data_IF_572708596444
#
_entry.id   IF_572708596444
#
_cell.length_a   1.000
_cell.length_b   1.000
_cell.length_c   1.000
_cell.angle_alpha   90.00
_cell.angle_beta   90.00
_cell.angle_gamma   90.00
#
_symmetry.space_group_name_H-M   'P 1'
#
loop_
_entity.id
_entity.type
_entity.pdbx_description
1 polymer ?
#
# COMPACT_ATOMS: atom_id res chain seq x y z
N UNK A 1 8.29 -11.95 15.08
CA UNK A 1 7.40 -11.59 13.83
C UNK A 1 8.67 -11.26 12.41
N UNK A 2 8.63 -11.75 11.30
CA UNK A 2 9.55 -11.34 10.66
C UNK A 2 8.70 -10.25 9.30
N UNK A 3 8.91 -9.69 8.62
CA UNK A 3 7.69 -9.27 8.04
C UNK A 3 7.98 -9.87 6.39
N UNK A 4 6.85 -9.75 5.90
CA UNK A 4 6.63 -10.07 4.62
C UNK A 4 7.35 -9.11 3.77
N UNK A 5 7.78 -9.45 2.73
CA UNK A 5 8.15 -8.31 1.90
C UNK A 5 7.24 -8.18 0.17
N UNK A 6 6.79 -7.29 -0.24
CA UNK A 6 5.59 -7.09 -1.33
C UNK A 6 6.30 -5.98 -1.85
N UNK A 7 6.47 -5.98 -3.23
CA UNK A 7 6.92 -4.61 -3.96
C UNK A 7 5.16 -4.10 -4.58
N UNK A 8 4.84 -2.80 -4.09
CA UNK A 8 3.39 -2.34 -5.65
C UNK A 8 4.01 -1.50 -7.00
N UNK A 9 3.33 -1.80 -7.43
CA UNK A 9 3.37 -0.71 -8.84
C UNK A 9 2.10 0.33 -9.10
N UNK A 10 2.00 1.08 -8.81
CA UNK A 10 1.12 2.01 -9.20
C UNK A 10 0.76 2.86 -10.46
N UNK A 11 -0.32 2.65 -11.26
CA UNK A 11 0.01 3.45 -12.47
C UNK A 11 -1.14 4.92 -12.34
N UNK A 12 -0.08 5.67 -12.65
CA UNK A 12 -0.65 7.38 -12.46
C UNK A 12 -2.03 7.63 -13.49
N UNK A 13 -3.04 7.91 -12.62
CA UNK A 13 -4.23 8.14 -13.53
C UNK A 13 -5.60 7.42 -13.37
N UNK A 14 -4.63 6.13 -12.99
CA UNK A 14 -5.64 4.62 -12.07
C UNK A 14 -5.95 4.83 -11.02
N UNK A 15 -6.94 3.90 -10.96
CA UNK A 15 -7.54 3.40 -9.50
C UNK A 15 -6.64 2.20 -9.09
N UNK A 16 -5.88 2.45 -8.26
CA UNK A 16 -4.83 1.87 -7.26
C UNK A 16 -5.77 0.92 -6.05
N UNK A 17 -6.28 -0.67 -6.62
CA UNK A 17 -7.47 -1.29 -5.59
C UNK A 17 -6.31 -2.70 -5.23
N UNK A 18 -6.26 -2.64 -3.71
CA UNK A 18 -5.18 -4.17 -3.53
C UNK A 18 -6.17 -4.56 -2.31
N UNK A 19 -5.99 -5.75 -2.59
CA UNK A 19 -7.03 -6.48 -1.07
C UNK A 19 -5.64 -7.87 -0.92
N UNK A 20 -5.67 -7.74 0.56
CA UNK A 20 -4.91 -9.03 1.03
C UNK A 20 -5.38 -9.98 2.23
N UNK A 21 -5.56 -10.94 2.61
CA UNK A 21 -6.30 -11.96 2.92
C UNK A 21 -4.97 -12.20 4.26
N UNK A 22 -5.20 -11.75 5.38
CA UNK A 22 -4.33 -12.23 6.40
C UNK A 22 -4.44 -13.46 7.49
N UNK A 23 -4.04 -14.63 7.12
CA UNK A 23 -4.20 -16.15 7.49
C UNK A 23 -2.67 -15.91 8.68
N UNK A 24 -2.66 -16.97 9.94
CA UNK A 24 -1.59 -17.70 10.54
C UNK A 24 -0.67 -18.29 9.24
N UNK A 25 0.37 -19.10 9.96
CA UNK A 25 1.29 -20.21 9.40
C UNK A 25 0.74 -21.13 9.01
N UNK A 26 -0.43 -21.54 9.56
CA UNK A 26 -1.16 -23.09 9.87
C UNK A 26 -2.47 -22.70 8.45
N UNK A 27 -2.43 -21.39 7.86
CA UNK A 27 -2.94 -21.16 6.62
C UNK A 27 -4.64 -21.09 6.91
N UNK A 28 -4.91 -20.75 8.23
CA UNK A 28 -6.59 -20.37 9.03
C UNK A 28 -6.15 -18.63 8.95
N UNK A 29 -7.50 -18.02 8.57
CA UNK A 29 -7.87 -16.94 7.92
C UNK A 29 -7.60 -16.29 9.49
N UNK A 30 -7.12 -14.90 10.32
CA UNK A 30 -7.39 -14.42 11.04
C UNK A 30 -8.30 -13.61 11.04
N UNK A 31 -9.37 -13.48 11.91
CA UNK A 31 -10.64 -13.03 11.84
C UNK A 31 -9.87 -10.61 12.39
N UNK A 32 -10.37 -10.14 11.55
CA UNK A 32 -9.93 -8.95 11.64
C UNK A 32 -10.92 -7.94 12.30
N UNK A 33 -12.24 -8.51 13.08
CA UNK A 33 -13.27 -7.80 14.02
C UNK A 33 -12.76 -6.75 14.56
N UNK A 34 -12.79 -5.59 14.91
CA UNK A 34 -12.58 -4.26 15.42
C UNK A 34 -10.86 -4.19 15.58
N UNK A 35 -10.33 -4.56 14.45
CA UNK A 35 -8.80 -4.49 13.92
C UNK A 35 -8.70 -2.90 13.11
N UNK A 36 -7.66 -2.74 13.17
CA UNK A 36 -7.41 -1.21 12.60
C UNK A 36 -6.08 -1.46 11.67
N UNK A 37 -5.98 -0.75 10.55
CA UNK A 37 -4.54 -0.65 9.41
C UNK A 37 -4.53 0.62 9.25
N UNK A 38 -3.32 0.60 8.78
CA UNK A 38 -2.44 2.18 8.45
C UNK A 38 -1.40 1.34 7.33
N UNK A 39 -1.09 2.00 5.98
CA UNK A 39 0.11 2.11 5.38
C UNK A 39 0.05 3.30 5.32
N UNK A 40 1.43 3.75 5.28
CA UNK A 40 1.96 4.65 5.01
C UNK A 40 3.58 4.39 3.87
N UNK A 41 3.69 5.12 2.94
CA UNK A 41 4.65 5.33 2.06
C UNK A 41 5.63 6.66 2.24
N UNK A 42 7.13 6.79 2.36
CA UNK A 42 7.94 7.68 2.54
C UNK A 42 9.22 7.50 1.45
N UNK A 43 9.92 8.29 1.18
CA UNK A 43 10.83 8.17 0.14
C UNK A 43 12.52 8.13 0.97
N UNK A 44 12.27 8.50 2.27
CA UNK A 44 13.03 7.56 3.07
C UNK A 44 12.95 7.27 4.36
N UNK A 45 13.65 6.26 5.06
CA UNK A 45 13.22 5.89 6.28
C UNK A 45 12.91 6.78 7.40
N UNK A 46 13.17 8.12 7.91
CA UNK A 46 13.46 9.17 8.25
C UNK A 46 12.62 10.13 7.90
N UNK A 47 12.13 9.97 7.06
CA UNK A 47 11.42 11.07 6.48
C UNK A 47 9.95 11.10 7.38
N UNK A 48 10.13 12.43 7.56
CA UNK A 48 8.51 12.75 8.15
C UNK A 48 7.22 13.02 7.10
N UNK A 49 7.47 13.31 6.43
CA UNK A 49 6.35 13.58 5.70
C UNK A 49 6.05 12.39 4.45
N UNK A 50 4.65 11.81 4.70
CA UNK A 50 4.45 10.25 3.82
C UNK A 50 4.06 11.04 2.24
N UNK A 51 4.35 10.25 1.26
CA UNK A 51 3.77 10.32 0.32
C UNK A 51 2.62 10.29 0.26
N UNK A 52 2.32 8.85 0.52
CA UNK A 52 0.98 8.07 0.86
C UNK A 52 0.97 7.72 2.16
N UNK A 53 -0.59 8.03 2.56
CA UNK A 53 -1.02 7.41 3.98
C UNK A 53 -2.46 7.23 3.98
N UNK A 54 -2.74 6.26 4.09
CA UNK A 54 -3.68 4.72 4.18
C UNK A 54 -4.28 4.78 5.41
N UNK A 55 -5.37 4.51 5.80
CA UNK A 55 -5.58 3.80 7.25
C UNK A 55 -6.87 3.29 7.16
N UNK A 56 -7.98 3.01 8.08
CA UNK A 56 -9.16 2.52 8.23
C UNK A 56 -9.57 3.69 8.86
N UNK A 57 -8.82 4.43 9.67
CA UNK A 57 -9.30 6.00 10.42
C UNK A 57 -9.67 6.71 9.89
N UNK A 58 -8.99 7.12 8.28
CA UNK A 58 -9.69 8.04 7.10
C UNK A 58 -10.21 7.42 6.01
N UNK A 59 -10.91 6.05 6.23
CA UNK A 59 -11.75 5.13 4.92
C UNK A 59 -11.11 5.13 3.96
N UNK A 60 -10.29 5.08 3.73
CA UNK A 60 -9.09 4.36 2.89
C UNK A 60 -9.37 3.52 2.76
N UNK A 61 -8.97 2.12 4.02
CA UNK A 61 -8.64 1.09 3.66
C UNK A 61 -10.00 0.61 4.64
N UNK A 62 -10.80 -0.46 4.06
CA UNK A 62 -11.65 -1.74 4.93
C UNK A 62 -11.12 -2.41 4.88
N UNK A 63 -12.09 -3.28 6.27
CA UNK A 63 -11.68 -4.65 6.68
C UNK A 63 -13.07 -5.18 6.69
N UNK A 64 -13.17 -6.79 5.75
CA UNK A 64 -13.74 -7.51 5.78
C UNK A 64 -13.68 -8.87 7.07
N UNK A 65 -13.85 -8.57 8.58
CA UNK A 65 -13.58 -8.43 9.81
C UNK A 65 -13.21 -10.48 9.48
N UNK A 66 -14.29 -10.81 9.45
CA UNK A 66 -14.82 -12.58 9.66
C UNK A 66 -14.01 -13.29 8.35
N UNK A 67 -13.80 -12.50 7.47
CA UNK A 67 -13.29 -13.08 6.14
C UNK A 67 -11.38 -12.99 6.32
N UNK A 68 -11.21 -12.18 7.56
CA UNK A 68 -9.75 -11.63 7.46
C UNK A 68 -8.91 -11.12 5.91
N UNK A 69 -10.14 -9.78 5.62
CA UNK A 69 -9.69 -9.48 4.06
C UNK A 69 -9.40 -7.88 4.66
N UNK A 70 -8.26 -7.50 4.12
CA UNK A 70 -8.20 -5.95 4.08
C UNK A 70 -7.81 -5.66 2.74
N UNK A 71 -9.05 -4.32 2.84
CA UNK A 71 -8.72 -3.96 1.52
C UNK A 71 -8.18 -2.05 1.35
N UNK A 72 -7.58 -1.70 0.23
CA UNK A 72 -7.18 -0.35 0.24
C UNK A 72 -7.74 0.18 -1.12
N UNK A 73 -8.17 1.52 -1.24
CA UNK A 73 -8.06 1.63 -2.92
C UNK A 73 -7.37 3.54 -2.73
N UNK A 74 -6.80 4.01 -4.05
CA UNK A 74 -6.79 5.41 -4.30
C UNK A 74 -7.40 5.65 -5.66
N UNK A 75 -8.21 6.39 -6.14
CA UNK A 75 -8.53 6.35 -6.88
C UNK A 75 -7.86 7.54 -8.30
N UNK A 76 -8.15 7.40 -9.46
CA UNK A 76 -7.31 7.58 -10.90
C UNK A 76 -6.74 9.17 -10.53
N UNK A 77 -7.62 10.12 -9.63
CA UNK A 77 -7.55 11.22 -9.23
C UNK A 77 -6.66 11.54 -8.44
N UNK A 78 -6.48 10.53 -7.26
CA UNK A 78 -5.87 10.69 -6.19
C UNK A 78 -4.02 10.18 -6.80
N UNK A 79 -4.36 9.08 -7.46
CA UNK A 79 -2.53 8.69 -8.14
C UNK A 79 -2.35 9.38 -9.23
N UNK A 80 -2.90 10.27 -10.01
CA UNK A 80 -2.80 11.06 -10.69
C UNK A 80 -2.11 12.23 -10.07
N UNK A 81 -2.45 12.24 -9.07
CA UNK A 81 -1.80 13.84 -8.23
C UNK A 81 -0.49 13.32 -7.38
N UNK A 82 0.40 12.25 -7.55
CA UNK A 82 1.09 11.76 -7.27
C UNK A 82 2.39 12.45 -8.16
N UNK A 83 3.29 13.08 -7.21
CA UNK A 83 4.37 13.77 -8.21
C UNK A 83 5.05 12.55 -8.50
N UNK A 84 5.72 12.61 -9.91
CA UNK A 84 6.71 11.87 -10.46
C UNK A 84 8.08 11.77 -9.78
N UNK A 85 8.71 10.98 -8.97
CA UNK A 85 10.54 11.51 -8.60
C UNK A 85 10.88 11.72 -9.75
N UNK A 86 12.16 12.84 -8.69
CA UNK A 86 13.23 12.93 -10.10
C UNK A 86 13.99 11.65 -9.57
N UNK A 87 14.95 11.12 -11.17
CA UNK A 87 15.93 10.20 -11.67
C UNK A 87 15.69 9.52 -12.46
N UNK A 88 16.28 8.29 -12.81
CA UNK A 88 15.92 7.33 -13.54
C UNK A 88 15.24 6.25 -13.45
N UNK A 89 14.47 6.49 -14.55
CA UNK A 89 13.20 5.36 -14.03
C UNK A 89 14.22 3.88 -14.47
N UNK A 90 13.57 3.21 -13.43
CA UNK A 90 14.03 1.36 -13.46
C UNK A 90 12.65 0.75 -13.70
N UNK A 91 13.63 -0.87 -14.91
CA UNK A 91 12.77 -1.46 -15.25
C UNK A 91 11.93 -2.75 -14.46
N UNK A 92 10.77 -2.24 -14.45
CA UNK A 92 9.77 -3.04 -13.45
C UNK A 92 9.63 -4.91 -14.43
N UNK A 93 10.00 -5.10 -15.23
CA UNK A 93 10.00 -6.17 -16.60
C UNK A 93 8.79 -5.87 -17.27
N UNK A 94 7.62 -6.88 -16.92
CA UNK A 94 6.43 -6.84 -18.01
C UNK A 94 5.74 -5.60 -17.95
N UNK A 95 5.64 -4.72 -16.88
CA UNK A 95 5.08 -3.59 -16.25
C UNK A 95 5.76 -2.81 -17.01
N UNK A 96 6.67 -2.74 -18.05
CA UNK A 96 7.40 -1.24 -18.22
C UNK A 96 8.82 -0.62 -17.79
N UNK A 97 8.61 0.55 -17.25
CA UNK A 97 9.51 1.33 -16.51
C UNK A 97 8.64 2.25 -15.59
N UNK A 98 9.38 2.29 -14.38
CA UNK A 98 8.54 3.50 -13.54
C UNK A 98 9.38 3.93 -12.53
N UNK A 99 8.98 4.83 -11.17
CA UNK A 99 10.17 5.57 -10.50
C UNK A 99 9.92 5.11 -9.39
N UNK A 100 10.70 5.04 -8.66
CA UNK A 100 10.99 4.65 -6.70
C UNK A 100 10.50 5.78 -6.30
N UNK A 101 9.11 5.36 -5.29
CA UNK A 101 8.58 6.47 -4.91
C UNK A 101 8.76 6.41 -3.54
N UNK A 102 9.21 5.03 -2.80
CA UNK A 102 9.93 5.25 -1.61
C UNK A 102 9.38 3.55 -1.15
N UNK A 103 10.08 3.54 0.15
CA UNK A 103 9.49 2.16 1.44
C UNK A 103 7.92 2.45 1.85
N UNK A 104 7.67 1.31 2.18
CA UNK A 104 6.18 1.22 3.01
C UNK A 104 6.27 0.62 3.38
N UNK A 105 5.46 0.68 5.19
CA UNK A 105 5.44 -0.15 5.97
C UNK A 105 3.75 -0.62 6.07
N UNK A 106 2.82 -1.78 5.76
CA UNK A 106 1.79 -2.02 6.28
C UNK A 106 1.35 -2.76 7.59
N UNK A 107 0.76 -1.92 8.52
CA UNK A 107 0.83 -1.88 10.30
C UNK A 107 -0.95 -3.07 9.94
N UNK A 108 -1.05 -3.54 10.80
CA UNK A 108 -2.47 -4.31 11.26
C UNK A 108 -2.31 -4.52 13.01
N UNK A 109 -3.00 -3.95 13.58
CA UNK A 109 -3.23 -3.58 14.74
C UNK A 109 -4.90 -4.99 15.23
N UNK A 110 -4.48 -5.97 15.65
CA UNK A 110 -5.99 -6.68 16.47
C UNK A 110 -6.72 -5.43 17.55
N UNK A 111 -8.07 -5.80 17.96
CA UNK A 111 -8.85 -4.68 18.36
C UNK A 111 -8.19 -4.50 19.43
N UNK A 112 -7.26 -5.32 20.63
CA UNK A 112 -6.48 -4.60 21.65
C UNK A 112 -5.13 -4.10 21.23
N UNK A 113 -4.80 -3.42 19.96
CA UNK A 113 -3.80 -2.96 19.61
C UNK A 113 -2.58 -2.97 19.46
N UNK A 114 -2.60 -4.97 19.57
CA UNK A 114 -1.53 -5.76 19.31
C UNK A 114 -1.25 -5.79 17.66
N UNK A 115 -0.06 -5.39 17.01
CA UNK A 115 0.36 -5.73 15.85
C UNK A 115 0.08 -7.05 15.84
N UNK A 116 -0.32 -7.71 14.45
CA UNK A 116 -0.31 -8.88 13.96
C UNK A 116 -0.40 -9.32 12.71
N UNK A 117 -0.26 -8.41 11.87
CA UNK A 117 0.58 -8.64 10.49
C UNK A 117 1.42 -7.03 10.24
N UNK A 118 2.28 -7.20 9.60
CA UNK A 118 3.23 -6.62 9.08
C UNK A 118 4.20 -6.57 7.84
N UNK A 119 3.85 -6.32 6.94
CA UNK A 119 4.30 -5.88 5.61
C UNK A 119 5.02 -4.90 4.67
N UNK A 120 5.83 -4.65 4.26
CA UNK A 120 6.96 -3.77 3.91
C UNK A 120 7.39 -4.19 2.45
N UNK A 121 7.79 -3.29 1.76
CA UNK A 121 8.53 -3.10 0.41
C UNK A 121 8.69 -2.34 -0.17
N UNK A 122 9.13 -1.81 -1.52
CA UNK A 122 9.08 -1.12 -2.05
C UNK A 122 8.22 -0.25 -2.89
N UNK A 123 7.06 0.88 -3.20
CA UNK A 123 6.33 1.26 -3.96
C UNK A 123 7.10 2.07 -5.05
N UNK A 124 6.59 1.96 -6.33
CA UNK A 124 6.75 2.20 -7.60
C UNK A 124 5.71 2.50 -8.26
N UNK A 125 6.05 4.16 -8.77
CA UNK A 125 4.93 4.71 -9.93
C UNK A 125 5.31 4.58 -11.52
N UNK A 126 4.50 4.06 -12.30
CA UNK A 126 4.31 4.00 -13.63
C UNK A 126 3.65 5.73 -14.16
N UNK A 127 4.71 6.71 -14.11
CA UNK A 127 3.28 8.11 -14.74
C UNK A 127 2.65 7.39 -15.98
N UNK A 128 1.72 8.80 -16.06
CA UNK A 128 1.12 8.28 -17.29
C UNK A 128 1.49 10.01 -18.27
N UNK A 129 1.81 9.48 -19.45
CA UNK A 129 2.32 10.42 -20.05
C UNK A 129 0.89 11.11 -21.18
N UNK A 130 -0.14 10.75 -21.18
CA UNK A 130 -1.24 11.54 -21.45
C UNK A 130 -2.26 12.26 -20.45
N UNK A 131 -2.34 13.61 -21.39
CA UNK A 131 -3.16 14.65 -20.13
C UNK A 131 -4.15 13.87 -19.95
N UNK A 132 -5.22 14.31 -18.78
CA UNK A 132 -6.65 14.22 -18.80
C UNK A 132 -7.51 14.79 -19.63
N UNK A 133 -8.32 14.23 -20.73
CA UNK A 133 -8.98 14.88 -21.30
C UNK A 133 -10.20 15.55 -20.54
#
# INVERSE_FOLDING_TARGET
>A
MSADIFHFVIEQGSDWVRQVVIKNDDGTVINLAGATAQLQVRSAPANTQTVISLSTADGSMTLDGPNGKLKWSMSGAQTAAIAVPAGLPIPLGPKGSGYLLGGYDLLVKDASGRLIKYLTGNVYLIPDYTRPF
#
